data_IF_873884102463
#
_entry.id   IF_873884102463
#
_cell.length_a   1.000
_cell.length_b   1.000
_cell.length_c   1.000
_cell.angle_alpha   90.00
_cell.angle_beta   90.00
_cell.angle_gamma   90.00
#
_symmetry.space_group_name_H-M   'P 1'
#
loop_
_entity.id
_entity.type
_entity.pdbx_description
1 polymer ?
#
# COMPACT_ATOMS: atom_id res chain seq x y z
N UNK A 1 33.42 1.59 -15.96
CA UNK A 1 34.10 0.04 -15.75
C UNK A 1 34.27 -0.18 -14.49
N UNK A 2 33.30 -0.52 -13.43
CA UNK A 2 33.70 -0.76 -12.14
C UNK A 2 34.25 -2.20 -11.91
N UNK A 3 35.31 -2.22 -11.30
CA UNK A 3 35.63 -3.79 -11.47
C UNK A 3 36.34 -4.20 -9.81
N UNK A 4 36.66 -4.76 -9.18
CA UNK A 4 37.24 -5.66 -8.11
C UNK A 4 38.62 -5.70 -8.17
N UNK A 5 39.25 -5.45 -7.56
CA UNK A 5 41.02 -5.37 -6.95
C UNK A 5 41.23 -6.72 -6.17
N UNK A 6 41.72 -8.03 -6.75
CA UNK A 6 41.92 -8.90 -6.16
C UNK A 6 42.86 -8.78 -5.06
N UNK A 7 42.77 -9.38 -4.13
CA UNK A 7 43.31 -8.97 -3.05
C UNK A 7 44.59 -9.68 -2.81
N UNK A 8 44.69 -10.98 -3.91
CA UNK A 8 46.41 -11.48 -3.89
C UNK A 8 46.92 -11.14 -4.85
N UNK A 9 46.58 -10.90 -6.27
CA UNK A 9 47.29 -10.51 -7.26
C UNK A 9 47.43 -9.39 -7.56
N UNK A 10 46.39 -8.30 -7.02
CA UNK A 10 46.45 -6.66 -6.93
C UNK A 10 45.67 -6.08 -8.46
N UNK A 11 45.05 -7.19 -10.04
CA UNK A 11 45.16 -7.29 -10.76
C UNK A 11 43.54 -6.72 -10.72
N UNK A 12 43.24 -6.59 -11.79
CA UNK A 12 41.59 -5.60 -11.91
C UNK A 12 40.60 -7.13 -12.26
N UNK A 13 40.02 -7.28 -11.51
CA UNK A 13 38.62 -8.25 -11.71
C UNK A 13 37.48 -7.69 -12.32
N UNK A 14 36.66 -8.39 -13.24
CA UNK A 14 35.00 -8.35 -13.15
C UNK A 14 34.68 -8.15 -11.81
N UNK A 15 33.32 -7.43 -11.56
CA UNK A 15 33.16 -7.64 -9.95
C UNK A 15 32.12 -8.57 -9.62
N UNK A 16 31.82 -9.10 -10.51
CA UNK A 16 30.78 -10.03 -10.45
C UNK A 16 31.96 -11.83 -10.58
N UNK A 17 33.00 -11.70 -11.02
CA UNK A 17 34.12 -12.37 -10.66
C UNK A 17 33.82 -13.52 -9.38
N UNK A 18 33.95 -14.89 -9.54
CA UNK A 18 33.80 -15.64 -8.73
C UNK A 18 35.54 -16.13 -8.29
N UNK A 19 35.99 -16.19 -9.75
CA UNK A 19 37.78 -16.84 -9.46
C UNK A 19 38.17 -16.04 -10.03
N UNK A 20 39.70 -15.35 -10.13
CA UNK A 20 40.92 -14.28 -10.27
C UNK A 20 40.88 -15.57 -12.02
N UNK A 21 41.16 -14.60 -12.78
CA UNK A 21 41.91 -14.80 -14.32
C UNK A 21 43.35 -14.90 -14.34
N UNK A 22 44.08 -14.33 -13.11
CA UNK A 22 45.34 -14.19 -13.44
C UNK A 22 45.71 -15.03 -12.48
N UNK A 23 45.18 -15.12 -10.33
CA UNK A 23 46.10 -16.09 -9.72
C UNK A 23 45.18 -17.32 -9.63
N UNK A 24 43.98 -17.68 -10.27
CA UNK A 24 43.19 -18.96 -10.07
C UNK A 24 42.17 -19.23 -8.52
N UNK A 25 42.50 -18.02 -7.75
CA UNK A 25 42.38 -18.06 -6.55
C UNK A 25 40.75 -17.69 -6.24
N UNK A 26 39.74 -18.12 -5.99
CA UNK A 26 38.44 -17.86 -5.34
C UNK A 26 38.25 -16.34 -4.70
N UNK A 27 37.54 -15.85 -5.21
CA UNK A 27 36.82 -14.33 -4.88
C UNK A 27 35.83 -14.22 -4.32
N UNK A 28 35.53 -13.95 -2.66
CA UNK A 28 34.55 -13.95 -2.43
C UNK A 28 33.28 -13.13 -3.21
N UNK A 29 32.19 -13.50 -3.79
CA UNK A 29 31.11 -12.86 -4.38
C UNK A 29 30.51 -11.75 -2.88
N UNK A 30 31.07 -10.07 -3.60
CA UNK A 30 30.39 -9.18 -2.75
C UNK A 30 29.05 -9.75 -2.94
N UNK A 31 28.20 -10.13 -1.54
CA UNK A 31 26.74 -10.30 -1.77
C UNK A 31 26.87 -8.68 -1.47
N UNK A 32 26.46 -7.74 -1.84
CA UNK A 32 25.64 -6.80 -2.46
C UNK A 32 24.19 -7.60 -2.36
N UNK A 33 23.71 -8.44 -1.45
CA UNK A 33 22.38 -8.48 -1.44
C UNK A 33 21.77 -7.32 -1.06
N UNK A 34 21.08 -7.02 -2.38
CA UNK A 34 20.17 -5.90 -2.66
C UNK A 34 19.33 -5.61 -1.35
N UNK A 35 19.56 -4.63 -0.86
CA UNK A 35 18.99 -3.95 0.78
C UNK A 35 18.20 -2.74 -0.29
N UNK A 36 17.07 -3.39 -1.24
CA UNK A 36 15.35 -2.80 -1.63
C UNK A 36 14.40 -3.60 -1.63
N UNK A 37 14.64 -4.58 -0.49
CA UNK A 37 13.17 -5.15 0.15
C UNK A 37 12.64 -4.56 1.14
N UNK A 38 13.64 -3.53 1.17
CA UNK A 38 12.66 -2.10 2.30
C UNK A 38 11.59 -1.36 1.82
N UNK A 39 10.31 -2.00 1.56
CA UNK A 39 9.21 -1.10 1.78
C UNK A 39 8.90 -0.75 2.95
N UNK A 40 9.46 0.66 3.63
CA UNK A 40 9.03 1.14 4.82
C UNK A 40 7.77 1.09 4.84
N UNK A 41 7.37 0.43 5.49
CA UNK A 41 5.97 0.36 6.52
C UNK A 41 5.32 1.42 6.02
N UNK A 42 5.55 2.63 6.90
CA UNK A 42 4.78 3.70 6.54
C UNK A 42 3.79 4.13 5.41
N UNK A 43 3.98 3.70 4.17
CA UNK A 43 3.51 4.13 2.66
C UNK A 43 2.56 3.04 3.07
N UNK A 44 2.86 1.81 3.46
CA UNK A 44 0.96 0.91 3.48
C UNK A 44 0.48 1.55 4.76
N UNK A 45 0.55 2.54 5.92
CA UNK A 45 -0.15 2.95 6.42
C UNK A 45 -0.95 4.11 5.84
N UNK A 46 -0.27 4.80 5.23
CA UNK A 46 -0.97 6.39 4.56
C UNK A 46 -1.92 5.56 3.45
N UNK A 47 -1.75 4.60 2.98
CA UNK A 47 -2.92 4.02 1.89
C UNK A 47 -4.14 3.33 2.64
N UNK A 48 -4.01 2.50 3.91
CA UNK A 48 -4.72 1.56 4.36
C UNK A 48 -5.47 2.49 5.28
N UNK A 49 -5.66 4.44 6.01
CA UNK A 49 -5.54 5.07 6.53
C UNK A 49 -6.68 5.50 5.24
N UNK A 50 -6.65 5.85 3.81
CA UNK A 50 -6.83 6.81 3.03
C UNK A 50 -8.67 5.79 2.69
N UNK A 51 -7.87 4.84 2.46
CA UNK A 51 -8.82 3.29 2.16
C UNK A 51 -10.18 3.49 3.08
N UNK A 52 -9.67 2.81 4.53
CA UNK A 52 -10.55 3.17 5.36
C UNK A 52 -11.67 4.31 5.38
N UNK A 53 -10.77 5.75 5.80
CA UNK A 53 -11.80 6.98 5.62
C UNK A 53 -12.57 7.07 4.55
N UNK A 54 -12.45 6.75 2.97
CA UNK A 54 -13.10 6.82 2.22
C UNK A 54 -14.36 5.97 1.78
N UNK A 55 -14.00 4.39 2.85
CA UNK A 55 -15.41 3.44 2.65
C UNK A 55 -16.29 4.17 4.27
N UNK A 56 -15.68 4.65 4.97
CA UNK A 56 -16.75 5.10 5.98
C UNK A 56 -17.04 6.19 5.69
N UNK A 57 -16.51 6.71 5.03
CA UNK A 57 -17.50 8.22 4.09
C UNK A 57 -18.40 8.18 3.14
N UNK A 58 -18.07 6.71 2.38
CA UNK A 58 -19.35 6.57 1.79
C UNK A 58 -20.64 5.74 2.21
N UNK A 59 -20.24 4.80 3.29
CA UNK A 59 -21.18 3.82 4.02
C UNK A 59 -22.28 5.07 5.09
N UNK A 60 -21.08 6.70 5.53
CA UNK A 60 -21.81 7.23 6.24
C UNK A 60 -22.87 8.48 5.48
N UNK A 61 -22.70 8.64 4.03
CA UNK A 61 -23.07 9.07 3.05
C UNK A 61 -23.95 8.38 2.83
N UNK A 62 -24.15 7.20 2.39
CA UNK A 62 -25.30 6.18 2.31
C UNK A 62 -26.39 6.23 3.32
N UNK A 63 -25.95 5.78 4.57
CA UNK A 63 -26.91 5.73 5.99
C UNK A 63 -27.42 6.99 6.06
N UNK A 64 -26.53 8.37 5.86
CA UNK A 64 -27.54 9.99 6.37
C UNK A 64 -28.51 9.85 4.65
N UNK A 65 -28.65 9.66 3.87
CA UNK A 65 -29.60 9.34 2.71
C UNK A 65 -30.42 8.68 3.18
N UNK A 66 -30.08 7.14 3.38
CA UNK A 66 -31.38 6.54 4.11
C UNK A 66 -32.53 6.85 5.17
N UNK A 67 -31.49 7.63 6.11
CA UNK A 67 -32.32 8.05 7.13
C UNK A 67 -33.38 9.35 6.39
N UNK A 68 -33.08 10.25 5.61
CA UNK A 68 -33.69 10.94 4.53
C UNK A 68 -35.68 10.43 4.68
N UNK A 69 -35.25 9.02 4.01
CA UNK A 69 -36.31 8.60 3.44
C UNK A 69 -37.05 7.81 4.59
N UNK A 70 -36.63 7.69 5.55
CA UNK A 70 -37.72 7.09 7.17
C UNK A 70 -38.50 8.17 7.79
N UNK A 71 -37.74 9.50 7.34
CA UNK A 71 -38.77 11.05 7.91
C UNK A 71 -39.72 11.25 6.81
N UNK A 72 -39.48 11.34 5.60
CA UNK A 72 -40.50 11.88 4.69
C UNK A 72 -41.52 10.73 4.94
N UNK A 73 -41.68 9.09 5.21
CA UNK A 73 -42.62 7.90 5.72
C UNK A 73 -42.79 8.43 6.25
N UNK A 74 -42.65 8.57 7.79
CA UNK A 74 -43.53 9.56 9.14
C UNK A 74 -43.99 10.70 8.71
N UNK A 75 -43.72 11.45 7.82
CA UNK A 75 -44.23 12.72 7.88
C UNK A 75 -45.93 12.37 6.63
N UNK A 76 -45.54 11.77 5.67
CA UNK A 76 -46.70 11.08 4.75
C UNK A 76 -47.76 10.35 5.64
N UNK A 77 -47.46 8.92 6.42
CA UNK A 77 -47.87 8.83 7.43
C UNK A 77 -49.06 9.45 8.54
N UNK A 78 -48.35 10.42 9.28
CA UNK A 78 -49.26 11.26 10.38
C UNK A 78 -49.73 12.21 9.28
N UNK A 79 -50.00 12.45 8.12
CA UNK A 79 -50.97 13.31 6.99
C UNK A 79 -52.47 12.37 6.81
N UNK A 80 -51.70 11.26 6.78
CA UNK A 80 -53.28 10.43 5.76
C UNK A 80 -53.90 10.26 7.33
N UNK A 81 -53.24 10.18 8.26
CA UNK A 81 -54.57 9.92 9.51
C UNK A 81 -55.38 11.16 9.47
N UNK A 82 -55.15 12.48 9.13
CA UNK A 82 -55.82 13.21 9.53
C UNK A 82 -57.07 13.76 8.83
N UNK A 83 -56.75 13.48 7.35
CA UNK A 83 -57.68 13.19 6.46
C UNK A 83 -58.74 12.31 6.26
N UNK A 84 -58.38 11.33 7.33
CA UNK A 84 -59.39 10.38 7.15
C UNK A 84 -60.18 10.61 8.73
N UNK A 85 -60.12 11.41 9.48
CA UNK A 85 -61.21 11.89 10.44
C UNK A 85 -62.46 12.91 10.50
N UNK A 86 -62.22 13.39 8.88
CA UNK A 86 -63.08 13.97 8.10
C UNK A 86 -64.53 14.26 7.74
N UNK A 87 -64.78 12.87 7.79
CA UNK A 87 -65.63 12.34 6.86
C UNK A 87 -67.30 11.55 7.36
#
# INVERSE_FOLDING_TARGET
MLGKTCPHCKERVKKDAFVCRYCGRELEPNNEHKHNLYYPNWIFAGFAGLTAGAALALIFGYWKERRRWEEDITDYSAGEEFDNEEF
#
